data_IF_991639895228
#
_entry.id   IF_991639895228
#
_cell.length_a   1.000
_cell.length_b   1.000
_cell.length_c   1.000
_cell.angle_alpha   90.00
_cell.angle_beta   90.00
_cell.angle_gamma   90.00
#
_symmetry.space_group_name_H-M   'P 1'
#
loop_
_entity.id
_entity.type
_entity.pdbx_description
1 polymer ?
#
# COMPACT_ATOMS: atom_id res chain seq x y z
N UNK A 1 32.53 -24.07 1.81
CA UNK A 1 32.01 -22.40 1.11
C UNK A 1 30.97 -22.67 0.13
N UNK A 2 30.13 -21.57 -0.40
CA UNK A 2 28.97 -21.31 -0.82
C UNK A 2 27.81 -21.93 -0.20
N UNK A 3 27.76 -22.73 1.04
CA UNK A 3 26.42 -23.15 1.76
C UNK A 3 26.78 -22.28 2.91
N UNK A 4 25.34 -21.37 2.72
CA UNK A 4 24.92 -20.62 4.22
C UNK A 4 24.55 -21.47 5.15
N UNK A 5 25.28 -21.50 6.47
CA UNK A 5 24.92 -21.92 7.98
C UNK A 5 24.41 -21.11 8.35
N UNK A 6 24.89 -19.99 8.47
CA UNK A 6 23.47 -19.13 9.54
C UNK A 6 23.53 -17.63 8.40
N UNK A 7 22.10 -17.02 8.93
CA UNK A 7 22.03 -15.64 8.26
C UNK A 7 21.32 -14.95 9.38
N UNK A 8 21.91 -13.88 9.74
CA UNK A 8 21.36 -13.15 11.03
C UNK A 8 20.98 -11.66 10.53
N UNK A 9 19.88 -11.50 9.97
CA UNK A 9 18.91 -10.43 9.42
C UNK A 9 18.81 -9.02 10.39
N UNK A 10 19.62 -8.31 10.32
CA UNK A 10 19.54 -7.36 11.25
C UNK A 10 18.55 -6.25 10.59
N UNK A 11 17.74 -6.18 11.36
CA UNK A 11 16.47 -5.12 10.64
C UNK A 11 16.11 -4.18 11.82
N UNK A 12 15.40 -3.33 10.93
CA UNK A 12 14.98 -1.51 11.99
C UNK A 12 15.68 -0.45 11.06
N UNK A 13 16.67 -0.41 10.40
CA UNK A 13 17.47 0.99 9.57
C UNK A 13 16.30 1.87 9.32
N UNK A 14 15.02 1.46 8.90
CA UNK A 14 13.89 2.01 8.46
C UNK A 14 12.85 2.22 9.47
N UNK A 15 13.09 2.22 10.68
CA UNK A 15 12.43 1.98 11.79
C UNK A 15 12.29 3.57 12.37
N UNK A 16 10.98 4.31 12.48
CA UNK A 16 10.80 5.87 12.73
C UNK A 16 9.45 5.71 13.42
N UNK A 17 9.43 5.34 14.43
CA UNK A 17 7.83 5.10 15.45
C UNK A 17 7.05 5.16 15.20
N UNK A 18 6.83 4.51 14.57
CA UNK A 18 5.00 5.22 13.45
C UNK A 18 4.28 5.22 14.32
N UNK A 19 3.93 3.61 15.19
CA UNK A 19 3.09 3.41 16.24
C UNK A 19 2.77 4.91 17.29
N UNK A 20 4.25 4.88 17.84
CA UNK A 20 4.51 6.05 18.98
C UNK A 20 3.86 7.30 18.38
N UNK A 21 3.98 7.64 17.19
CA UNK A 21 3.31 9.12 16.67
C UNK A 21 1.86 9.00 16.03
N UNK A 22 1.04 7.59 15.88
CA UNK A 22 0.42 8.03 15.44
C UNK A 22 -0.85 8.08 17.61
N UNK A 23 -0.02 7.44 18.65
CA UNK A 23 -0.68 7.44 19.77
C UNK A 23 -1.17 9.40 19.97
N UNK A 24 -0.40 10.03 19.48
CA UNK A 24 -0.37 11.32 20.09
C UNK A 24 -1.45 12.10 18.87
N UNK A 25 -2.02 11.28 17.80
CA UNK A 25 -2.65 11.60 16.60
C UNK A 25 -3.84 11.58 16.67
N UNK A 26 -4.93 12.29 16.40
CA UNK A 26 -6.54 11.47 16.09
C UNK A 26 -6.38 10.66 14.43
N UNK A 27 -7.74 10.08 14.69
CA UNK A 27 -8.02 8.63 13.69
C UNK A 27 -7.40 8.99 12.44
N UNK A 28 -8.02 10.14 12.09
CA UNK A 28 -7.86 10.82 10.74
C UNK A 28 -6.48 11.28 10.23
N UNK A 29 -5.67 12.49 10.99
CA UNK A 29 -4.48 12.47 11.24
C UNK A 29 -3.23 11.55 11.25
N UNK A 30 -4.17 9.80 11.73
CA UNK A 30 -3.21 8.80 11.66
C UNK A 30 -3.54 8.21 10.29
N UNK A 31 -4.41 8.14 9.41
CA UNK A 31 -4.50 7.84 8.34
C UNK A 31 -3.56 7.49 7.64
N UNK A 32 -2.87 8.85 7.25
CA UNK A 32 -1.21 8.93 6.28
C UNK A 32 -0.30 8.62 6.50
N UNK A 33 -0.47 7.68 7.76
CA UNK A 33 1.17 6.97 8.28
C UNK A 33 0.73 5.37 7.61
N UNK A 34 -0.42 5.36 7.14
CA UNK A 34 -0.78 3.50 6.88
C UNK A 34 -0.09 3.70 5.36
N UNK A 35 -0.32 4.45 4.60
CA UNK A 35 -0.37 4.64 2.94
C UNK A 35 1.53 4.12 3.27
N UNK A 36 2.17 5.00 4.35
CA UNK A 36 3.74 5.10 4.19
C UNK A 36 4.48 3.63 4.43
N UNK A 37 3.15 2.78 5.47
CA UNK A 37 4.34 1.24 6.37
C UNK A 37 4.63 0.46 5.01
N UNK A 38 3.54 0.17 4.39
CA UNK A 38 3.81 -0.32 2.60
C UNK A 38 3.04 0.35 1.92
N UNK A 39 4.17 1.05 0.95
CA UNK A 39 4.44 2.72 0.02
C UNK A 39 4.19 1.98 -1.07
N UNK A 40 3.81 0.69 -1.43
CA UNK A 40 3.23 -0.09 -2.66
C UNK A 40 1.94 -0.41 -2.81
N UNK A 41 1.76 -0.97 -1.52
CA UNK A 41 0.15 -1.59 -1.51
C UNK A 41 -0.78 -0.30 -0.60
N UNK A 42 -0.63 0.87 -0.95
CA UNK A 42 -1.35 2.12 -0.18
C UNK A 42 -3.07 1.71 0.54
N UNK A 43 -3.73 2.17 -0.16
CA UNK A 43 -5.39 1.86 -0.59
C UNK A 43 -5.50 0.58 0.02
N UNK A 44 -4.49 -0.31 0.38
CA UNK A 44 -4.65 -1.96 0.64
C UNK A 44 -4.44 -1.46 2.64
N UNK A 45 -3.78 -0.37 3.29
CA UNK A 45 -3.52 -0.12 4.48
C UNK A 45 -4.42 0.54 5.04
N UNK A 46 -5.13 1.49 3.66
CA UNK A 46 -5.89 2.37 4.25
C UNK A 46 -7.41 1.83 4.50
N UNK A 47 -7.24 0.61 3.88
CA UNK A 47 -9.17 -0.15 3.62
C UNK A 47 -8.71 -0.61 5.27
N UNK A 48 -7.60 -1.50 5.25
CA UNK A 48 -7.56 -1.99 6.77
C UNK A 48 -7.60 -1.07 7.55
N UNK A 49 -6.94 0.60 8.06
CA UNK A 49 -7.51 0.95 9.24
C UNK A 49 -8.94 1.56 9.19
N UNK A 50 -9.36 2.08 7.79
CA UNK A 50 -10.41 2.34 8.03
C UNK A 50 -11.77 0.81 8.53
N UNK A 51 -11.81 0.00 7.76
CA UNK A 51 -12.21 -1.11 8.66
C UNK A 51 -12.13 -1.08 9.85
N UNK A 52 -10.77 -1.23 10.69
CA UNK A 52 -11.09 -1.47 12.40
C UNK A 52 -11.76 -0.78 12.25
N UNK A 53 -11.06 0.79 12.81
CA UNK A 53 -12.39 1.85 12.94
C UNK A 53 -13.79 1.53 12.54
N UNK A 54 -14.96 1.80 11.27
CA UNK A 54 -15.75 1.35 11.25
C UNK A 54 -16.28 -0.14 11.92
N UNK A 55 -15.58 -1.17 12.33
CA UNK A 55 -16.05 -2.41 13.55
C UNK A 55 -16.21 -1.91 14.84
N UNK A 56 -15.01 -0.72 15.55
CA UNK A 56 -15.08 -0.34 16.52
C UNK A 56 -16.27 0.50 16.45
N UNK A 57 -16.88 1.29 15.23
CA UNK A 57 -18.00 2.00 15.90
C UNK A 57 -19.44 1.41 15.44
N UNK A 58 -19.27 0.35 14.31
CA UNK A 58 -20.10 0.11 14.06
C UNK A 58 -21.27 0.27 13.29
N UNK A 59 -20.60 1.06 12.02
CA UNK A 59 -20.86 1.96 11.14
C UNK A 59 -21.06 0.97 10.12
N UNK A 60 -22.58 1.38 8.86
CA UNK A 60 -22.00 0.29 7.61
C UNK A 60 -21.87 1.31 6.81
N UNK A 61 -20.81 1.20 6.03
CA UNK A 61 -20.96 1.94 4.48
C UNK A 61 -21.62 1.96 3.84
N UNK A 62 -21.83 2.78 3.06
CA UNK A 62 -22.85 2.12 1.67
C UNK A 62 -22.12 1.47 0.49
N UNK A 63 -23.41 0.93 -0.30
CA UNK A 63 -23.17 0.00 -1.09
C UNK A 63 -22.01 0.21 -2.38
N UNK A 64 -22.17 1.89 -2.98
CA UNK A 64 -21.30 2.50 -3.87
C UNK A 64 -20.06 2.29 -2.99
N UNK A 65 -19.81 2.25 -2.08
CA UNK A 65 -17.98 3.38 -1.57
C UNK A 65 -17.79 1.84 -1.53
N UNK A 66 -18.27 0.67 -0.77
CA UNK A 66 -17.90 -0.85 -0.90
C UNK A 66 -17.29 -1.39 -2.33
N UNK A 67 -18.00 -1.19 -3.52
CA UNK A 67 -17.65 -1.31 -4.63
C UNK A 67 -16.81 -0.57 -5.05
N UNK A 68 -16.35 1.03 -4.68
CA UNK A 68 -15.39 1.55 -5.10
C UNK A 68 -14.29 0.84 -4.77
N UNK A 69 -14.26 0.55 -3.23
CA UNK A 69 -12.98 -0.48 -2.38
C UNK A 69 -12.86 -1.04 -2.88
N UNK A 70 -13.47 -2.24 -3.18
CA UNK A 70 -12.68 -3.31 -3.88
C UNK A 70 -12.46 -2.98 -5.49
N UNK A 71 -12.85 -2.29 -6.17
CA UNK A 71 -12.06 -2.19 -7.30
C UNK A 71 -11.05 -1.42 -7.53
N UNK A 72 -10.66 -0.87 -6.41
CA UNK A 72 -9.34 0.44 -6.18
C UNK A 72 -8.47 -0.92 -5.30
N UNK A 73 -8.59 -1.62 -4.28
CA UNK A 73 -7.75 -2.90 -3.81
C UNK A 73 -7.62 -3.78 -5.09
N UNK A 74 -8.15 -3.85 -5.69
CA UNK A 74 -7.45 -4.81 -7.06
C UNK A 74 -6.79 -4.07 -7.83
N UNK A 75 -6.91 -2.96 -7.84
CA UNK A 75 -5.81 -2.45 -9.10
C UNK A 75 -4.68 -2.30 -8.37
N UNK A 76 -4.75 -2.34 -6.71
CA UNK A 76 -3.07 -2.31 -6.22
C UNK A 76 -2.83 -3.30 -5.82
N UNK A 77 -3.58 -4.48 -5.83
CA UNK A 77 -3.11 -5.94 -5.76
C UNK A 77 -2.36 -6.14 -7.25
N UNK A 78 -2.78 -6.16 -8.19
CA UNK A 78 -2.47 -5.69 -9.54
C UNK A 78 -0.44 -4.97 -9.25
N UNK A 79 -0.98 -3.68 -8.63
CA UNK A 79 0.48 -3.07 -9.02
C UNK A 79 1.32 -3.27 -8.16
N UNK A 80 1.04 -4.00 -6.90
CA UNK A 80 1.78 -4.77 -5.77
C UNK A 80 2.29 -6.13 -6.40
N UNK A 81 1.79 -6.77 -7.33
CA UNK A 81 2.00 -8.28 -7.78
C UNK A 81 3.44 -7.46 -8.99
N UNK A 82 3.07 -6.63 -10.00
CA UNK A 82 3.87 -6.08 -10.80
C UNK A 82 5.49 -5.91 -10.15
N UNK A 83 5.05 -4.85 -9.50
CA UNK A 83 6.46 -4.55 -8.77
C UNK A 83 7.26 -5.51 -8.61
N UNK A 84 6.42 -6.58 -7.67
CA UNK A 84 7.05 -7.68 -6.86
C UNK A 84 7.82 -8.82 -7.88
N UNK A 85 7.24 -9.11 -8.82
CA UNK A 85 7.69 -10.03 -9.68
C UNK A 85 8.85 -9.18 -10.44
N UNK A 86 8.75 -7.57 -11.05
CA UNK A 86 10.08 -7.09 -11.95
C UNK A 86 10.89 -7.23 -11.02
N UNK A 87 10.58 -6.66 -9.90
CA UNK A 87 11.68 -6.66 -8.85
C UNK A 87 12.82 -8.29 -8.49
N UNK A 88 11.87 -8.60 -8.35
CA UNK A 88 12.90 -10.23 -8.45
C UNK A 88 13.18 -10.53 -9.61
N UNK A 89 12.47 -10.13 -10.54
CA UNK A 89 13.40 -10.77 -11.83
C UNK A 89 14.40 -9.90 -12.01
N UNK A 90 14.53 -8.73 -11.84
CA UNK A 90 15.64 -7.88 -11.48
C UNK A 90 16.52 -8.21 -10.85
N UNK A 91 16.48 -8.91 -9.73
CA UNK A 91 17.35 -9.84 -8.71
C UNK A 91 18.13 -10.94 -9.39
N UNK A 92 16.83 -11.42 -9.99
CA UNK A 92 17.85 -12.55 -10.50
C UNK A 92 18.39 -12.82 -12.33
N UNK A 93 18.58 -10.75 -12.49
CA UNK A 93 19.25 -10.53 -13.68
C UNK A 93 18.74 -10.31 -14.82
N UNK A 94 17.21 -10.43 -14.61
CA UNK A 94 16.22 -10.18 -16.01
C UNK A 94 15.89 -8.98 -16.00
N UNK A 95 16.31 -7.84 -17.07
CA UNK A 95 16.40 -7.02 -17.21
C UNK A 95 15.07 -6.19 -17.66
N UNK A 96 14.69 -6.42 -18.86
CA UNK A 96 14.11 -6.42 -19.78
C UNK A 96 12.20 -6.76 -19.14
N UNK A 97 11.54 -7.26 -18.39
CA UNK A 97 10.19 -7.65 -17.78
C UNK A 97 10.34 -6.32 -16.86
N UNK A 98 11.36 -5.55 -15.82
CA UNK A 98 11.29 -4.62 -15.38
C UNK A 98 10.62 -3.57 -15.96
N UNK A 99 11.19 -2.94 -16.56
CA UNK A 99 10.71 -2.25 -18.12
C UNK A 99 9.37 -1.90 -18.65
N UNK A 100 8.61 -3.07 -18.43
CA UNK A 100 7.38 -3.68 -19.48
C UNK A 100 6.36 -3.20 -17.96
N UNK A 101 6.80 -3.90 -16.85
CA UNK A 101 6.18 -3.79 -15.70
C UNK A 101 5.99 -2.87 -15.20
N UNK A 102 6.77 -1.87 -15.56
CA UNK A 102 6.62 0.13 -14.73
C UNK A 102 6.22 0.81 -15.94
N UNK A 103 5.67 0.17 -17.07
CA UNK A 103 5.00 0.97 -17.93
C UNK A 103 3.35 0.81 -17.46
N UNK A 104 3.02 -0.90 -17.58
CA UNK A 104 2.06 -0.79 -17.38
C UNK A 104 1.64 -0.21 -15.82
N UNK A 105 2.79 -0.06 -15.00
CA UNK A 105 2.18 0.26 -13.50
C UNK A 105 2.13 1.78 -13.35
N UNK A 106 2.88 2.74 -14.43
CA UNK A 106 2.50 4.06 -14.64
C UNK A 106 1.27 4.32 -15.21
N UNK A 107 0.50 3.26 -16.19
CA UNK A 107 -0.85 3.58 -16.57
C UNK A 107 -2.08 3.62 -15.46
N UNK A 108 -1.22 2.83 -14.55
CA UNK A 108 -2.07 2.06 -13.39
C UNK A 108 -2.46 3.51 -12.18
N UNK A 109 -0.94 4.11 -12.36
CA UNK A 109 -1.02 5.40 -11.29
C UNK A 109 -1.80 6.51 -11.76
N UNK A 110 -1.94 6.81 -12.96
CA UNK A 110 -2.30 8.05 -13.90
C UNK A 110 -4.39 7.68 -13.21
N UNK A 111 -4.21 6.74 -13.27
CA UNK A 111 -6.06 6.38 -12.53
C UNK A 111 -5.75 6.67 -11.13
N UNK A 112 -4.76 6.38 -10.47
CA UNK A 112 -4.91 7.13 -8.63
C UNK A 112 -4.74 8.53 -8.94
N UNK A 113 -4.14 9.14 -9.71
CA UNK A 113 -3.77 10.44 -9.53
C UNK A 113 -5.04 11.37 -10.32
N UNK A 114 -5.49 10.69 -11.10
CA UNK A 114 -7.33 11.54 -11.47
C UNK A 114 -8.30 10.98 -10.34
N UNK A 115 -8.32 9.84 -9.21
CA UNK A 115 -9.47 9.77 -7.94
C UNK A 115 -8.65 10.90 -7.06
N UNK A 116 -7.47 10.60 -6.48
CA UNK A 116 -7.08 11.43 -5.25
C UNK A 116 -6.49 12.64 -5.61
N UNK A 117 -5.88 12.83 -6.90
CA UNK A 117 -4.58 13.97 -6.92
C UNK A 117 -3.53 13.85 -6.57
N UNK A 118 -3.37 12.52 -6.11
CA UNK A 118 -1.85 12.11 -6.05
C UNK A 118 -1.18 10.77 -6.17
N UNK A 119 -0.17 10.63 -6.68
CA UNK A 119 0.14 9.51 -7.48
C UNK A 119 0.60 8.41 -6.76
N UNK A 120 0.91 8.42 -5.42
CA UNK A 120 1.44 7.41 -4.65
C UNK A 120 0.54 7.64 -3.60
N UNK A 121 0.90 8.57 -2.21
CA UNK A 121 0.56 8.78 -1.43
C UNK A 121 -1.51 9.26 -1.58
N UNK A 122 -2.75 8.53 -1.83
CA UNK A 122 -3.82 9.09 -2.06
C UNK A 122 -4.97 9.88 -0.93
N UNK A 123 -4.52 8.59 0.24
CA UNK A 123 -5.10 9.03 1.51
C UNK A 123 -6.89 8.87 0.98
N UNK A 124 -7.48 7.93 -0.11
CA UNK A 124 -8.54 8.05 -0.62
C UNK A 124 -9.67 7.87 0.08
N UNK A 125 -9.01 6.39 0.77
CA UNK A 125 -10.26 5.81 1.38
C UNK A 125 -10.16 6.15 2.95
N UNK A 126 -10.93 6.95 3.32
CA UNK A 126 -11.15 7.57 5.11
C UNK A 126 -12.62 6.62 5.61
N UNK A 127 -12.24 6.77 7.15
CA UNK A 127 -13.36 5.89 8.19
C UNK A 127 -14.56 6.18 7.63
N UNK A 128 -15.06 5.47 7.61
CA UNK A 128 -16.95 5.77 7.22
C UNK A 128 -17.34 5.80 5.77
N UNK A 129 -16.39 5.90 4.64
CA UNK A 129 -16.67 6.30 3.50
C UNK A 129 -14.82 6.52 2.50
#
# INVERSE_FOLDING_TARGET
>A
GEVVIRADPHVGLLHRGTEKLIEYKTYLQGLPYFDRLDYVSMIAQEHTYSLAIESLLEIQVPIRAQYIRVIFLEITRILNHLLAVSCHALDTGAITPFFWGFEEREKLIEFYERVSGARIHAAYIRPCG
#
